data_IF_439869888427
#
_entry.id   IF_439869888427
#
_cell.length_a   1.000
_cell.length_b   1.000
_cell.length_c   1.000
_cell.angle_alpha   90.00
_cell.angle_beta   90.00
_cell.angle_gamma   90.00
#
_symmetry.space_group_name_H-M   'P 1'
#
loop_
_entity.id
_entity.type
_entity.pdbx_description
1 polymer ?
#
# COMPACT_ATOMS: atom_id res chain seq x y z
N UNK A 1 12.62 -16.75 4.54
CA UNK A 1 13.38 -16.46 3.01
C UNK A 1 13.26 -15.05 2.29
N UNK A 2 11.97 -14.94 1.36
CA UNK A 2 11.65 -14.49 0.73
C UNK A 2 11.95 -12.55 1.54
N UNK A 3 11.31 -12.28 2.36
CA UNK A 3 11.67 -11.56 3.19
C UNK A 3 13.18 -11.12 3.32
N UNK A 4 13.56 -12.20 3.52
CA UNK A 4 15.61 -11.69 3.74
C UNK A 4 16.01 -10.96 2.35
N UNK A 5 15.74 -12.04 1.98
CA UNK A 5 15.97 -11.49 0.03
C UNK A 5 15.93 -10.32 -0.42
N UNK A 6 14.43 -9.74 -0.30
CA UNK A 6 14.16 -8.48 -0.73
C UNK A 6 14.35 -7.66 0.24
N UNK A 7 14.72 -7.57 1.53
CA UNK A 7 16.08 -6.95 2.41
C UNK A 7 17.25 -6.63 1.85
N UNK A 8 17.85 -7.41 1.64
CA UNK A 8 19.12 -7.51 1.38
C UNK A 8 19.13 -7.00 -0.39
N UNK A 9 18.36 -7.21 -1.24
CA UNK A 9 18.71 -6.39 -2.35
C UNK A 9 17.95 -5.22 -2.36
N UNK A 10 16.80 -4.42 -1.60
CA UNK A 10 17.07 -2.86 -0.92
C UNK A 10 17.94 -2.33 -0.80
N UNK A 11 18.90 -2.92 0.39
CA UNK A 11 19.80 -2.63 1.35
C UNK A 11 21.02 -2.56 -0.09
N UNK A 12 21.19 -3.55 -0.87
CA UNK A 12 22.17 -2.93 -1.74
C UNK A 12 21.78 -1.93 -2.61
N UNK A 13 20.80 -1.78 -3.38
CA UNK A 13 20.72 -1.05 -4.07
C UNK A 13 19.65 0.20 -3.76
N UNK A 14 19.14 0.49 -2.83
CA UNK A 14 18.89 1.61 -2.58
C UNK A 14 19.52 2.66 -1.48
N UNK A 15 18.63 4.08 -1.47
CA UNK A 15 19.37 5.11 -0.70
C UNK A 15 18.23 5.09 0.16
N UNK A 16 17.70 3.95 1.02
CA UNK A 16 17.21 4.24 2.14
C UNK A 16 15.18 4.30 2.09
N UNK A 17 15.15 5.15 0.74
CA UNK A 17 13.74 5.15 0.68
C UNK A 17 12.70 4.28 0.22
N UNK A 18 13.23 2.75 -0.44
CA UNK A 18 12.80 1.98 -0.43
C UNK A 18 12.51 0.90 0.56
N UNK A 19 11.63 0.19 0.75
CA UNK A 19 10.80 -0.76 1.81
C UNK A 19 10.37 -1.79 0.94
N UNK A 20 11.49 -2.68 2.14
CA UNK A 20 11.09 -4.25 1.21
C UNK A 20 10.10 -4.86 1.52
N UNK A 21 9.26 -5.52 0.53
CA UNK A 21 7.55 -6.61 0.87
C UNK A 21 8.57 -7.98 1.99
N UNK A 22 7.41 -8.10 2.54
CA UNK A 22 7.85 -9.09 3.40
C UNK A 22 6.96 -10.25 2.86
N UNK A 23 6.08 -10.22 2.62
CA UNK A 23 5.30 -11.49 1.98
C UNK A 23 5.43 -11.40 -0.15
N UNK A 24 5.57 -12.44 0.09
CA UNK A 24 5.50 -13.09 -1.49
C UNK A 24 3.74 -13.06 -1.73
N UNK A 25 3.03 -13.57 -1.20
CA UNK A 25 1.65 -13.36 -1.61
C UNK A 25 1.75 -12.32 -1.77
N UNK A 26 1.42 -11.41 -0.72
CA UNK A 26 0.91 -10.13 -0.83
C UNK A 26 1.85 -8.97 -1.95
N UNK A 27 2.70 -9.38 -2.51
CA UNK A 27 3.47 -9.10 -3.51
C UNK A 27 2.77 -8.31 -4.71
N UNK A 28 1.54 -8.88 -5.35
CA UNK A 28 0.95 -8.90 -6.02
C UNK A 28 0.01 -7.70 -5.93
N UNK A 29 -0.30 -7.18 -4.80
CA UNK A 29 -1.16 -6.49 -4.27
C UNK A 29 -0.78 -4.66 -4.49
N UNK A 30 0.48 -5.08 -4.48
CA UNK A 30 2.41 -3.59 -4.20
C UNK A 30 1.92 -3.67 -5.68
N UNK A 31 2.02 -3.19 -6.48
CA UNK A 31 1.62 -2.10 -8.02
C UNK A 31 1.35 -1.04 -7.64
N UNK A 32 1.84 -0.20 -8.83
CA UNK A 32 1.57 1.39 -8.61
C UNK A 32 0.16 1.68 -8.28
N UNK A 33 -0.23 3.05 -8.21
CA UNK A 33 -1.09 3.36 -7.48
C UNK A 33 -2.47 2.58 -6.66
N UNK A 34 -1.14 1.25 -6.02
CA UNK A 34 -1.95 0.66 -4.98
C UNK A 34 -2.16 1.39 -3.72
N UNK A 35 -3.07 1.17 -2.87
CA UNK A 35 -2.94 1.91 -1.43
C UNK A 35 -2.78 1.00 -0.29
N UNK A 36 -2.00 1.36 0.54
CA UNK A 36 -1.50 0.54 2.01
C UNK A 36 -2.36 1.11 3.11
N UNK A 37 -1.94 0.54 3.93
CA UNK A 37 -2.73 1.11 5.63
C UNK A 37 -1.26 1.19 6.07
N UNK A 38 -0.70 2.09 6.58
CA UNK A 38 0.51 2.48 7.87
C UNK A 38 0.03 1.82 9.18
N UNK A 39 0.11 0.94 9.61
CA UNK A 39 -0.15 0.74 11.00
C UNK A 39 0.76 1.86 11.32
N UNK A 40 0.20 2.03 13.00
CA UNK A 40 0.81 3.21 14.04
C UNK A 40 1.18 2.42 14.75
N UNK A 41 2.74 2.64 14.76
CA UNK A 41 3.18 1.92 15.75
C UNK A 41 3.41 2.79 17.54
N UNK A 42 3.08 2.13 18.53
CA UNK A 42 3.04 2.97 19.39
C UNK A 42 4.44 3.62 19.82
N UNK A 43 5.88 2.89 19.51
CA UNK A 43 6.86 3.11 20.31
C UNK A 43 7.64 3.50 18.44
N UNK A 44 8.77 4.67 19.02
CA UNK A 44 9.57 5.70 18.10
C UNK A 44 10.62 4.74 17.13
N UNK A 45 10.48 3.59 17.96
CA UNK A 45 11.96 2.83 17.79
C UNK A 45 11.72 1.04 16.61
N UNK A 46 10.18 1.19 16.72
CA UNK A 46 9.81 0.06 15.58
C UNK A 46 9.35 0.93 14.19
N UNK A 47 9.61 0.40 13.11
CA UNK A 47 9.77 0.48 12.14
C UNK A 47 8.51 -0.03 11.81
N UNK A 48 7.38 1.26 10.99
CA UNK A 48 6.23 1.38 11.16
C UNK A 48 6.56 -0.01 9.64
N UNK A 49 4.85 -0.31 9.94
CA UNK A 49 4.15 -1.54 9.25
C UNK A 49 3.38 -0.75 7.99
N UNK A 50 3.30 -1.31 6.85
CA UNK A 50 2.83 -1.15 5.57
C UNK A 50 1.59 -2.46 5.24
N UNK A 51 0.59 -2.45 5.45
CA UNK A 51 -0.29 -3.50 4.96
C UNK A 51 -0.89 -3.77 3.63
N UNK A 52 -0.97 -4.23 2.87
CA UNK A 52 -1.63 -4.23 1.24
C UNK A 52 -2.96 -4.17 1.46
N UNK A 53 -3.12 -3.24 0.45
CA UNK A 53 -4.57 -3.76 0.81
C UNK A 53 -5.40 -3.77 -1.17
N UNK A 54 -6.68 -4.02 -0.97
CA UNK A 54 -7.25 -4.42 -2.43
C UNK A 54 -7.59 -3.46 -2.84
N UNK A 55 -7.69 -2.45 -3.10
CA UNK A 55 -7.72 -0.97 -3.58
C UNK A 55 -6.45 0.06 -4.29
N UNK A 56 -6.98 0.39 -5.35
CA UNK A 56 -5.97 1.80 -5.93
C UNK A 56 -6.54 3.13 -5.18
N UNK A 57 -5.72 4.04 -5.89
CA UNK A 57 -6.06 5.11 -6.02
C UNK A 57 -7.14 5.48 -6.81
N UNK A 58 -7.36 5.21 -7.87
CA UNK A 58 -8.47 4.80 -9.09
C UNK A 58 -9.69 4.45 -8.13
N UNK A 59 -9.61 3.64 -7.42
CA UNK A 59 -11.25 3.07 -7.13
C UNK A 59 -11.58 4.51 -5.96
N UNK A 60 -10.60 4.67 -4.99
CA UNK A 60 -10.95 6.33 -4.31
C UNK A 60 -11.62 7.22 -4.89
N UNK A 61 -10.77 7.56 -6.30
CA UNK A 61 -10.80 9.00 -6.73
C UNK A 61 -12.00 9.00 -8.00
N UNK A 62 -12.75 7.66 -7.95
CA UNK A 62 -14.06 7.85 -8.48
C UNK A 62 -14.95 8.25 -7.57
N UNK A 63 -15.32 9.67 -7.67
CA UNK A 63 -15.97 10.10 -6.49
C UNK A 63 -17.61 9.79 -6.97
N UNK A 64 -18.08 9.66 -6.48
CA UNK A 64 -19.39 9.49 -6.52
C UNK A 64 -20.62 10.49 -7.28
N UNK A 65 -20.61 9.35 -8.36
CA UNK A 65 -21.79 9.72 -9.36
C UNK A 65 -23.03 9.17 -8.24
N UNK A 66 -23.03 10.23 -7.19
CA UNK A 66 -24.76 10.57 -6.86
C UNK A 66 -25.18 10.72 -7.95
N UNK A 67 -25.74 10.00 -8.80
CA UNK A 67 -27.34 10.57 -9.78
C UNK A 67 -28.50 10.87 -8.70
N UNK A 68 -28.01 11.98 -8.78
CA UNK A 68 -29.25 12.58 -7.89
C UNK A 68 -30.43 12.67 -9.33
N UNK A 69 -30.96 11.63 -9.26
CA UNK A 69 -32.70 11.54 -9.65
C UNK A 69 -33.13 12.07 -8.49
N UNK A 70 -32.87 13.51 -8.90
CA UNK A 70 -33.83 14.71 -8.43
C UNK A 70 -35.23 13.95 -9.13
N UNK A 71 -36.47 13.94 -8.75
CA UNK A 71 -37.47 13.56 -9.28
C UNK A 71 -37.80 14.81 -11.09
N UNK A 72 -37.99 13.58 -11.47
CA UNK A 72 -38.82 14.19 -12.76
C UNK A 72 -40.31 13.59 -13.03
N UNK A 73 -41.04 14.60 -12.66
CA UNK A 73 -42.38 14.73 -12.85
C UNK A 73 -43.20 14.27 -14.14
#
# INVERSE_FOLDING_TARGET
MFSTATRNFVGEIGDGSLIPVSSLIDSDKLGPLSLVVKSKVFWIWQKPKYLPTDFTLSDVLTGDTINSSCGQD
#
